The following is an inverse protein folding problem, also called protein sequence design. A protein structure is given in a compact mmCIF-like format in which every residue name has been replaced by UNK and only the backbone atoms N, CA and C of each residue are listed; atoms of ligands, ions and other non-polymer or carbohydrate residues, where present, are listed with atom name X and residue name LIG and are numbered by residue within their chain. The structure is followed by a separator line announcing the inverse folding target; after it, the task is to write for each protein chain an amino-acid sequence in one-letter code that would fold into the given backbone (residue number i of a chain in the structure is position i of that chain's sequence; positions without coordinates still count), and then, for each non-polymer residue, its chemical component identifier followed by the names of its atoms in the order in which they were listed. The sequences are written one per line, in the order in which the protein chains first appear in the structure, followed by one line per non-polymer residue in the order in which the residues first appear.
data_IF_588944727142
#
_entry.id   IF_588944727142
#
_cell.length_a   1.000
_cell.length_b   1.000
_cell.length_c   1.000
_cell.angle_alpha   90.00
_cell.angle_beta   90.00
_cell.angle_gamma   90.00
#
_symmetry.space_group_name_H-M   'P 1'
#
loop_
_entity.id
_entity.type
_entity.pdbx_description
1 polymer ?
#
# COMPACT_ATOMS: atom_id res chain seq x y z
N UNK A 1 22.13 -0.43 -26.74
CA UNK A 1 20.89 -0.70 -27.39
C UNK A 1 21.22 -1.49 -25.27
N UNK A 2 20.17 -1.01 -24.52
CA UNK A 2 19.79 -1.43 -23.05
C UNK A 2 20.06 -3.04 -24.05
N UNK A 3 19.99 -4.02 -22.64
CA UNK A 3 19.96 -5.78 -22.62
C UNK A 3 18.81 -5.58 -22.70
N UNK A 4 17.81 -6.66 -22.58
CA UNK A 4 16.68 -7.24 -22.01
C UNK A 4 16.93 -7.14 -20.96
N UNK A 5 17.47 -7.80 -20.41
CA UNK A 5 17.45 -7.70 -18.59
C UNK A 5 17.44 -6.06 -17.73
N UNK A 6 18.00 -5.54 -18.66
CA UNK A 6 18.06 -3.69 -18.13
C UNK A 6 16.67 -3.50 -18.07
N UNK A 7 15.66 -3.83 -18.83
CA UNK A 7 14.82 -3.09 -19.14
C UNK A 7 13.90 -3.91 -18.28
N UNK A 8 14.20 -5.09 -17.70
CA UNK A 8 13.23 -5.94 -16.89
C UNK A 8 14.02 -5.51 -15.37
N UNK A 9 15.17 -5.28 -14.76
CA UNK A 9 15.48 -4.63 -14.18
C UNK A 9 14.46 -3.35 -13.68
N UNK A 10 15.04 -2.65 -15.02
CA UNK A 10 14.32 -1.44 -14.40
C UNK A 10 12.42 -1.29 -14.23
N UNK A 11 11.57 -1.99 -14.88
CA UNK A 11 10.59 -2.12 -14.80
C UNK A 11 10.13 -3.14 -13.61
N UNK A 12 10.95 -3.97 -12.98
CA UNK A 12 10.88 -3.97 -11.58
C UNK A 12 10.82 -3.05 -10.21
N UNK A 13 11.68 -2.35 -10.40
CA UNK A 13 11.92 -1.17 -9.67
C UNK A 13 11.32 -0.54 -9.61
N UNK A 14 10.97 0.30 -11.19
CA UNK A 14 9.47 1.68 -11.48
C UNK A 14 8.34 0.99 -10.81
N UNK A 15 7.53 -0.51 -11.01
CA UNK A 15 6.92 -1.10 -10.38
C UNK A 15 6.38 -1.56 -8.74
N UNK A 16 8.04 -1.47 -8.59
CA UNK A 16 7.86 -1.85 -7.37
C UNK A 16 7.98 -0.39 -5.84
N UNK A 17 8.80 0.74 -6.61
CA UNK A 17 8.10 2.00 -6.34
C UNK A 17 6.42 2.18 -6.30
N UNK A 18 6.45 2.17 -7.50
CA UNK A 18 4.93 3.06 -8.05
C UNK A 18 4.11 2.23 -7.25
N UNK A 19 4.09 0.75 -6.66
CA UNK A 19 3.04 0.00 -6.19
C UNK A 19 3.27 0.34 -4.31
N UNK A 20 4.70 0.66 -3.72
CA UNK A 20 4.77 1.01 -2.20
C UNK A 20 4.51 3.03 -2.40
N UNK A 21 4.45 3.68 -3.53
CA UNK A 21 3.93 4.74 -3.33
C UNK A 21 2.03 4.87 -3.30
N UNK A 22 1.74 3.84 -4.51
CA UNK A 22 0.43 3.86 -4.40
C UNK A 22 -0.29 3.52 -2.90
N UNK A 23 0.15 2.44 -2.42
CA UNK A 23 0.05 1.92 -1.02
C UNK A 23 0.24 2.85 -0.14
N UNK A 24 1.43 3.79 -0.16
CA UNK A 24 1.53 4.98 1.12
C UNK A 24 0.66 5.76 0.86
N UNK A 25 0.07 6.69 -0.39
CA UNK A 25 -1.38 7.21 -0.62
C UNK A 25 -2.41 7.03 -0.20
N UNK A 26 -2.64 5.79 -0.59
CA UNK A 26 -4.11 5.48 0.33
C UNK A 26 -3.99 4.79 1.27
N UNK A 27 -2.80 4.51 1.98
CA UNK A 27 -2.71 4.53 3.80
C UNK A 27 -3.27 5.76 4.31
N UNK A 28 -2.74 7.11 3.43
CA UNK A 28 -2.59 8.39 3.75
C UNK A 28 -4.04 8.75 3.86
N UNK A 29 -4.58 8.45 2.91
CA UNK A 29 -6.46 9.00 2.27
C UNK A 29 -6.86 7.95 3.16
N UNK A 30 -7.05 7.03 3.73
CA UNK A 30 -7.81 5.93 4.42
C UNK A 30 -7.88 6.82 5.68
N UNK A 31 -6.58 7.02 6.47
CA UNK A 31 -6.34 7.65 7.35
C UNK A 31 -7.13 9.17 7.74
N UNK A 32 -7.04 9.66 7.02
CA UNK A 32 -7.69 10.93 6.69
C UNK A 32 -9.15 10.76 6.75
N UNK A 33 -9.87 10.05 5.91
CA UNK A 33 -11.07 9.71 6.09
C UNK A 33 -11.33 9.15 7.12
N UNK A 34 -10.61 8.00 7.70
CA UNK A 34 -11.19 7.88 9.46
C UNK A 34 -10.91 9.05 10.10
N UNK A 35 -10.16 9.90 10.40
CA UNK A 35 -9.80 11.05 11.00
C UNK A 35 -10.95 12.04 10.83
N UNK A 36 -11.29 12.38 10.16
CA UNK A 36 -12.22 13.32 9.47
C UNK A 36 -13.68 12.47 9.87
N UNK A 37 -14.15 11.17 9.34
CA UNK A 37 -15.14 10.29 10.03
C UNK A 37 -15.63 10.82 11.76
N UNK A 38 -13.91 10.22 12.05
CA UNK A 38 -14.15 10.41 13.86
C UNK A 38 -14.26 11.91 14.66
N UNK A 39 -14.15 13.40 13.67
CA UNK A 39 -13.97 14.38 14.60
C UNK A 39 -15.79 13.85 15.13
N UNK A 40 -15.76 14.45 16.39
CA UNK A 40 -16.81 14.56 17.30
C UNK A 40 -17.55 15.57 17.04
N UNK A 41 -19.14 14.85 16.46
CA UNK A 41 -19.93 15.65 16.53
C UNK A 41 -20.36 15.75 18.24
N UNK A 42 -20.32 17.36 18.37
CA UNK A 42 -21.32 18.03 19.61
C UNK A 42 -22.49 17.56 19.44
N UNK A 43 -22.80 16.49 20.15
CA UNK A 43 -24.50 16.40 20.15
C UNK A 43 -24.80 15.59 21.37
N UNK A 44 -25.96 14.98 22.05
CA UNK A 44 -26.78 14.20 22.61
C UNK A 44 -26.48 12.82 22.61
N UNK A 45 -26.49 11.63 23.66
CA UNK A 45 -26.20 10.30 23.60
C UNK A 45 -26.56 9.49 22.17
N UNK A 46 -27.84 9.72 22.30
CA UNK A 46 -28.40 9.34 20.82
C UNK A 46 -27.93 9.46 19.73
N UNK A 47 -27.88 10.64 19.67
CA UNK A 47 -27.31 11.32 18.01
C UNK A 47 -25.84 11.04 17.93
N UNK A 48 -25.09 10.38 19.33
CA UNK A 48 -23.76 9.99 18.95
C UNK A 48 -23.85 8.01 18.23
N UNK A 49 -24.56 8.08 19.36
CA UNK A 49 -24.91 6.41 18.79
C UNK A 49 -25.54 6.19 17.53
N UNK A 50 -26.22 7.07 16.79
CA UNK A 50 -26.76 7.10 15.33
C UNK A 50 -25.70 7.16 14.40
N UNK A 51 -24.69 8.42 14.73
CA UNK A 51 -24.14 8.88 14.24
C UNK A 51 -22.70 7.51 13.77
N UNK A 52 -22.42 6.88 14.78
CA UNK A 52 -21.57 6.08 15.12
C UNK A 52 -22.08 4.66 14.33
N UNK A 53 -23.42 4.58 14.14
CA UNK A 53 -24.18 3.64 13.01
C UNK A 53 -24.24 3.82 11.92
N UNK A 54 -24.56 5.13 11.59
CA UNK A 54 -24.19 5.22 10.27
C UNK A 54 -23.04 5.56 9.68
N UNK A 55 -21.82 5.88 10.70
CA UNK A 55 -20.76 6.06 9.49
C UNK A 55 -20.27 4.49 9.69
N UNK A 56 -20.65 3.47 10.51
CA UNK A 56 -19.92 1.75 10.30
C UNK A 56 -21.16 1.03 9.45
N UNK A 57 -22.14 1.92 9.16
CA UNK A 57 -22.77 1.15 7.39
C UNK A 57 -22.26 1.87 6.41
N UNK A 58 -21.94 2.99 6.32
CA UNK A 58 -21.10 3.33 5.63
C UNK A 58 -19.65 3.38 5.26
N UNK A 59 -18.83 3.05 6.17
CA UNK A 59 -17.52 1.74 6.16
C UNK A 59 -18.04 0.45 5.43
N UNK A 60 -18.77 -0.17 6.00
CA UNK A 60 -19.96 -1.42 5.48
C UNK A 60 -19.83 -1.51 3.79
N UNK A 61 -20.44 -0.83 3.65
CA UNK A 61 -20.96 -0.21 2.44
C UNK A 61 -19.64 0.17 1.06
N UNK A 62 -18.94 1.00 1.44
CA UNK A 62 -17.59 1.28 1.06
C UNK A 62 -16.29 0.03 1.41
N UNK A 63 -16.65 -0.77 1.89
CA UNK A 63 -15.75 -1.91 1.74
C UNK A 63 -14.23 -1.09 2.20
N UNK A 64 -14.56 -0.57 3.11
CA UNK A 64 -12.98 0.36 3.84
C UNK A 64 -11.84 -0.80 4.89
N UNK A 65 -12.56 -1.86 5.20
CA UNK A 65 -12.00 -2.35 6.10
C UNK A 65 -11.73 -3.43 5.15
N UNK A 66 -11.34 -3.40 3.83
CA UNK A 66 -11.22 -4.61 3.12
C UNK A 66 -10.06 -3.70 2.55
N UNK A 67 -10.36 -2.72 2.31
CA UNK A 67 -8.88 -1.80 1.51
C UNK A 67 -7.94 -1.78 2.81
N UNK A 68 -8.29 -1.36 3.74
CA UNK A 68 -7.27 -1.40 5.09
C UNK A 68 -6.42 -2.80 4.71
N UNK A 69 -7.00 -3.89 4.64
CA UNK A 69 -6.85 -5.57 4.92
C UNK A 69 -5.47 -5.65 3.64
N UNK A 70 -5.98 -5.06 2.55
CA UNK A 70 -5.19 -5.61 1.88
C UNK A 70 -4.00 -4.54 1.29
N UNK A 71 -3.84 -3.40 1.80
CA UNK A 71 -2.72 -2.20 1.69
C UNK A 71 -1.49 -3.27 2.31
N UNK A 72 -1.04 -3.51 3.15
CA UNK A 72 -0.15 -4.14 4.00
C UNK A 72 0.05 -5.69 2.36
N UNK A 73 -0.65 -5.83 1.95
CA UNK A 73 -0.53 -7.13 0.98
C UNK A 73 0.21 -6.57 -0.01
N UNK A 74 -0.18 -5.69 -0.78
CA UNK A 74 0.42 -4.88 -2.14
C UNK A 74 1.77 -3.86 -1.28
N UNK A 75 1.65 -3.56 -0.19
CA UNK A 75 3.24 -3.17 0.19
C UNK A 75 4.37 -4.16 0.10
N UNK A 76 3.94 -5.63 0.68
CA UNK A 76 4.77 -6.35 0.42
C UNK A 76 4.77 -7.00 -0.55
N UNK A 77 3.92 -6.98 -1.17
CA UNK A 77 4.45 -7.35 -2.42
C UNK A 77 4.92 -6.26 -3.60
N UNK A 78 5.49 -5.00 -3.18
CA UNK A 78 6.15 -4.06 -3.74
C UNK A 78 7.55 -4.54 -3.28
N UNK A 79 7.78 -4.79 -2.05
CA UNK A 79 8.54 -5.04 -0.84
C UNK A 79 9.59 -6.80 -1.89
N UNK A 80 8.52 -7.24 -2.12
CA UNK A 80 9.11 -8.50 -2.82
C UNK A 80 9.75 -8.44 -4.10
N UNK A 81 8.92 -7.23 -4.90
CA UNK A 81 9.44 -6.97 -6.31
C UNK A 81 10.31 -6.39 -6.30
N UNK A 82 11.01 -5.91 -5.16
CA UNK A 82 11.71 -4.61 -5.19
C UNK A 82 13.22 -5.88 -4.93
N UNK A 83 13.06 -6.76 -3.62
CA UNK A 83 14.32 -8.18 -3.79
C UNK A 83 14.76 -8.53 -5.29
N UNK A 84 13.31 -9.04 -5.89
CA UNK A 84 13.70 -9.92 -7.12
C UNK A 84 14.55 -8.51 -8.11
N UNK A 85 14.32 -7.51 -7.97
CA UNK A 85 15.16 -6.41 -8.50
C UNK A 85 16.35 -6.43 -8.57
N UNK A 86 16.55 -6.29 -7.50
CA UNK A 86 17.72 -6.44 -6.12
C UNK A 86 18.56 -7.14 -6.52
N UNK A 87 17.92 -8.64 -6.99
CA UNK A 87 18.72 -10.00 -6.71
C UNK A 87 19.27 -9.73 -8.20
N UNK A 88 18.66 -9.84 -9.30
CA UNK A 88 18.68 -9.61 -10.97
C UNK A 88 19.80 -8.78 -10.66
N UNK A 89 19.68 -7.16 -10.24
CA UNK A 89 20.82 -6.12 -10.54
C UNK A 89 21.83 -6.49 -9.99
N UNK A 90 22.55 -7.35 -8.84
CA UNK A 90 23.36 -7.47 -8.34
C UNK A 90 24.20 -8.71 -9.22
N UNK A 91 23.25 -8.98 -9.37
CA UNK A 91 23.83 -10.67 -10.59
C UNK A 91 24.80 -9.85 -11.58
N UNK A 92 24.01 -8.98 -12.21
CA UNK A 92 24.60 -8.65 -13.39
C UNK A 92 26.14 -7.70 -12.92
N UNK A 93 26.07 -7.31 -11.77
CA UNK A 93 27.10 -6.64 -11.32
C UNK A 93 28.24 -7.63 -10.91
N UNK A 94 27.92 -8.66 -10.28
CA UNK A 94 28.90 -9.80 -9.14
C UNK A 94 27.86 -10.57 -8.74
N UNK A 95 27.80 -11.79 -9.92
CA UNK A 95 26.96 -13.08 -9.61
C UNK A 95 27.30 -13.89 -8.45
N UNK A 96 28.34 -14.02 -7.28
CA UNK A 96 28.51 -14.14 -6.53
C UNK A 96 28.04 -13.48 -5.14
N UNK A 97 27.29 -11.86 -5.56
CA UNK A 97 26.59 -11.72 -4.46
C UNK A 97 25.40 -12.13 -4.57
N UNK A 98 24.42 -12.11 -5.22
CA UNK A 98 23.30 -12.69 -5.72
C UNK A 98 22.89 -13.51 -4.63
N UNK A 99 23.46 -14.36 -4.06
CA UNK A 99 22.46 -15.60 -3.03
C UNK A 99 22.37 -14.78 -1.53
N UNK A 100 22.93 -13.44 -0.84
CA UNK A 100 22.94 -12.62 -0.15
C UNK A 100 21.40 -12.03 0.11
N UNK A 101 21.41 -11.54 -1.04
CA UNK A 101 20.14 -10.55 -1.39
C UNK A 101 18.58 -11.77 -1.15
#
# INVERSE_FOLDING_TARGET
IPSNNDLWINGLFFASLSLSLATALLSVLVKQWLQAYSSISSGNAKERAVIRQFRFSGLEKWKVPEIIGILPLILHASLALFFVGLSLYVAEIQQSLCWIV
#
